data_IF_640621084414
#
_entry.id   IF_640621084414
#
_cell.length_a   1.000
_cell.length_b   1.000
_cell.length_c   1.000
_cell.angle_alpha   90.00
_cell.angle_beta   90.00
_cell.angle_gamma   90.00
#
_symmetry.space_group_name_H-M   'P 1'
#
loop_
_entity.id
_entity.type
_entity.pdbx_description
1 polymer ?
#
# COMPACT_ATOMS: atom_id res chain seq x y z
N UNK A 1 0.70 -13.71 17.37
CA UNK A 1 0.24 -15.55 16.20
C UNK A 1 -0.94 -14.57 15.23
N UNK A 2 -1.09 -15.34 15.01
CA UNK A 2 -2.31 -15.51 13.49
C UNK A 2 -3.58 -15.67 14.22
N UNK A 3 -4.67 -14.75 14.14
CA UNK A 3 -6.09 -15.29 14.66
C UNK A 3 -7.09 -15.50 14.04
N UNK A 4 -8.12 -15.87 14.29
CA UNK A 4 -9.63 -16.00 13.05
C UNK A 4 -10.43 -16.20 14.53
N UNK A 5 -11.85 -15.73 13.98
CA UNK A 5 -12.90 -15.92 14.33
C UNK A 5 -13.88 -16.54 13.92
N UNK A 6 -14.61 -18.04 14.41
CA UNK A 6 -15.48 -19.10 13.78
C UNK A 6 -16.87 -18.53 14.26
N UNK A 7 -17.46 -18.02 13.58
CA UNK A 7 -18.76 -17.51 13.54
C UNK A 7 -20.18 -18.25 12.79
N UNK A 8 -20.86 -18.71 14.05
CA UNK A 8 -22.28 -19.35 13.90
C UNK A 8 -23.21 -18.72 13.48
N UNK A 9 -24.61 -18.26 12.49
CA UNK A 9 -25.42 -17.83 13.08
C UNK A 9 -25.52 -16.65 11.61
N UNK A 10 -24.54 -16.53 11.16
CA UNK A 10 -25.02 -15.50 10.55
C UNK A 10 -25.08 -16.13 9.20
N UNK A 11 -25.76 -14.74 8.08
CA UNK A 11 -25.91 -15.42 6.32
C UNK A 11 -24.49 -14.78 6.20
N UNK A 12 -23.84 -15.54 5.01
CA UNK A 12 -22.73 -15.00 4.10
C UNK A 12 -23.68 -14.33 2.63
N UNK A 13 -22.93 -13.44 2.72
CA UNK A 13 -23.38 -12.51 1.14
C UNK A 13 -22.87 -13.62 0.32
N UNK A 14 -23.24 -13.71 -0.94
CA UNK A 14 -22.23 -14.03 -2.19
C UNK A 14 -21.32 -13.08 -2.24
N UNK A 15 -20.23 -13.25 -2.19
CA UNK A 15 -18.47 -12.19 -2.41
C UNK A 15 -19.07 -11.37 -4.52
N UNK A 16 -19.67 -10.68 -4.21
CA UNK A 16 -19.51 -9.78 -5.19
C UNK A 16 -18.21 -8.87 -5.46
N UNK A 17 -17.13 -9.64 -6.07
CA UNK A 17 -15.65 -8.54 -6.17
C UNK A 17 -15.64 -7.76 -6.34
N UNK A 18 -16.60 -6.60 -6.52
CA UNK A 18 -17.03 -5.55 -6.78
C UNK A 18 -17.47 -4.44 -5.83
N UNK A 19 -18.11 -5.24 -5.01
CA UNK A 19 -18.92 -4.80 -3.73
C UNK A 19 -18.16 -3.74 -3.06
N UNK A 20 -18.17 -2.20 -3.37
CA UNK A 20 -17.83 -0.91 -2.79
C UNK A 20 -18.08 -1.62 -1.36
N UNK A 21 -17.12 -0.70 -0.33
CA UNK A 21 -17.18 -0.78 0.82
C UNK A 21 -18.75 -0.08 1.49
N UNK A 22 -19.25 -1.26 1.52
CA UNK A 22 -20.80 -0.47 2.20
C UNK A 22 -20.66 -1.05 3.21
N UNK A 23 -20.48 -0.62 4.36
CA UNK A 23 -20.38 -1.48 5.85
C UNK A 23 -22.22 -1.81 5.70
N UNK A 24 -22.15 -2.86 4.75
CA UNK A 24 -23.86 -3.54 5.07
C UNK A 24 -24.13 -4.03 6.78
N UNK A 25 -25.12 -4.11 7.53
CA UNK A 25 -25.73 -4.39 8.34
C UNK A 25 -25.68 -6.05 8.38
N UNK A 26 -25.04 -6.87 9.82
CA UNK A 26 -25.10 -8.13 9.54
C UNK A 26 -26.51 -8.70 9.13
N UNK A 27 -26.66 -9.89 8.31
CA UNK A 27 -27.94 -10.89 8.24
C UNK A 27 -27.97 -11.66 9.08
N UNK A 28 -28.68 -11.96 10.17
CA UNK A 28 -28.92 -12.78 10.74
C UNK A 28 -29.79 -14.40 9.88
N UNK A 29 -29.13 -15.51 10.60
CA UNK A 29 -30.22 -16.63 10.07
C UNK A 29 -31.21 -16.55 10.92
N UNK A 30 -32.47 -16.37 10.58
CA UNK A 30 -33.65 -16.52 11.63
C UNK A 30 -34.01 -18.20 11.93
N UNK A 31 -33.51 -19.13 11.51
CA UNK A 31 -33.40 -20.71 11.79
C UNK A 31 -32.29 -21.28 12.75
N UNK A 32 -31.68 -20.16 12.90
CA UNK A 32 -30.33 -20.80 14.09
C UNK A 32 -30.81 -20.67 15.60
N UNK A 33 -30.97 -21.18 15.83
CA UNK A 33 -31.36 -21.56 17.48
C UNK A 33 -30.29 -22.53 18.12
N UNK A 34 -29.85 -21.69 19.33
CA UNK A 34 -28.64 -22.38 20.06
C UNK A 34 -29.38 -22.76 21.28
N UNK A 35 -30.56 -23.34 21.54
CA UNK A 35 -30.94 -23.91 22.38
C UNK A 35 -31.69 -25.55 21.85
N UNK A 36 -31.18 -25.55 20.64
CA UNK A 36 -31.69 -26.71 19.85
C UNK A 36 -30.52 -27.87 20.42
N UNK A 37 -30.71 -29.30 21.09
CA UNK A 37 -29.42 -30.23 21.36
C UNK A 37 -28.97 -30.07 20.13
N UNK A 38 -28.92 -30.39 18.79
CA UNK A 38 -28.00 -31.15 17.99
C UNK A 38 -27.37 -29.38 17.88
N UNK A 39 -27.89 -28.31 17.83
CA UNK A 39 -27.01 -27.04 17.32
C UNK A 39 -25.99 -26.83 18.57
N UNK A 40 -26.30 -27.10 19.85
CA UNK A 40 -25.44 -27.11 20.94
C UNK A 40 -24.13 -27.84 20.43
N UNK A 41 -24.51 -29.04 20.13
CA UNK A 41 -23.02 -29.94 19.93
C UNK A 41 -22.52 -29.96 19.06
N UNK A 42 -23.16 -29.35 17.62
CA UNK A 42 -22.74 -29.44 16.69
C UNK A 42 -21.64 -28.31 16.16
N UNK A 43 -22.31 -27.06 17.56
CA UNK A 43 -21.06 -25.86 17.54
C UNK A 43 -19.81 -26.43 18.40
N UNK A 44 -20.14 -26.58 19.34
CA UNK A 44 -19.05 -26.74 20.22
C UNK A 44 -17.93 -27.92 19.63
N UNK A 45 -18.47 -28.90 19.26
CA UNK A 45 -17.93 -30.05 18.21
C UNK A 45 -16.97 -28.86 16.85
N UNK A 46 -17.70 -28.56 16.62
CA UNK A 46 -17.07 -27.86 15.23
C UNK A 46 -15.50 -26.86 15.61
N UNK A 47 -15.41 -26.14 17.10
CA UNK A 47 -14.16 -25.42 17.80
C UNK A 47 -13.70 -26.88 18.02
N UNK A 48 -14.03 -27.81 19.01
CA UNK A 48 -12.51 -28.76 19.62
C UNK A 48 -12.75 -29.44 18.61
N UNK A 49 -13.03 -30.06 17.34
CA UNK A 49 -12.74 -31.02 16.29
C UNK A 49 -11.15 -30.10 15.56
N UNK A 50 -11.46 -28.67 15.06
CA UNK A 50 -10.90 -27.85 14.93
C UNK A 50 -9.69 -27.56 15.38
N UNK A 51 -9.42 -27.26 16.57
CA UNK A 51 -8.34 -27.25 17.60
C UNK A 51 -7.72 -28.27 17.89
N UNK A 52 -7.92 -29.54 17.41
CA UNK A 52 -7.38 -30.95 18.19
C UNK A 52 -6.76 -31.45 16.94
N UNK A 53 -6.94 -30.57 15.38
CA UNK A 53 -6.20 -31.41 13.91
C UNK A 53 -4.67 -30.45 13.46
N UNK A 54 -4.15 -30.99 14.14
CA UNK A 54 -2.54 -30.41 13.72
C UNK A 54 -2.69 -29.95 12.62
N UNK A 55 -3.06 -29.93 11.11
CA UNK A 55 -3.38 -29.59 9.75
C UNK A 55 -3.66 -28.19 9.85
N UNK A 56 -4.48 -27.95 10.86
CA UNK A 56 -5.02 -26.63 11.25
C UNK A 56 -4.43 -25.80 12.09
N UNK A 57 -3.16 -25.92 12.26
CA UNK A 57 -2.59 -25.09 13.03
C UNK A 57 -2.84 -24.68 14.13
N UNK A 58 -3.92 -24.90 14.59
CA UNK A 58 -4.69 -24.25 16.05
C UNK A 58 -3.68 -24.41 17.28
N UNK A 59 -3.82 -23.26 17.92
CA UNK A 59 -3.18 -23.28 19.32
C UNK A 59 -3.95 -23.55 20.69
N UNK A 60 -4.29 -24.62 21.13
CA UNK A 60 -5.05 -25.25 22.22
C UNK A 60 -4.87 -24.18 23.27
N UNK A 61 -3.86 -23.74 23.58
CA UNK A 61 -3.72 -23.13 24.82
C UNK A 61 -4.06 -21.39 24.82
N UNK A 62 -4.36 -21.30 23.62
CA UNK A 62 -5.19 -19.65 23.94
C UNK A 62 -6.07 -19.48 22.75
N UNK A 63 -6.81 -20.90 22.25
CA UNK A 63 -7.92 -20.53 21.77
C UNK A 63 -9.28 -20.64 22.75
N UNK A 64 -10.55 -20.28 22.34
CA UNK A 64 -11.41 -20.11 23.28
C UNK A 64 -12.32 -20.57 22.09
N UNK A 65 -13.51 -21.70 23.15
CA UNK A 65 -14.31 -22.52 22.50
C UNK A 65 -15.50 -21.97 23.47
N UNK A 66 -16.20 -21.07 22.89
CA UNK A 66 -17.16 -20.72 23.77
C UNK A 66 -18.24 -21.66 24.58
N UNK A 67 -18.78 -22.67 23.66
CA UNK A 67 -20.04 -23.55 24.42
C UNK A 67 -19.05 -24.73 24.84
N UNK A 68 -17.55 -24.89 24.89
CA UNK A 68 -16.50 -25.31 25.56
C UNK A 68 -16.32 -24.82 27.13
N UNK A 69 -16.25 -23.64 26.75
CA UNK A 69 -15.84 -23.28 28.36
C UNK A 69 -17.60 -23.10 29.15
N UNK A 70 -18.07 -22.54 28.41
CA UNK A 70 -19.82 -22.99 28.66
C UNK A 70 -20.15 -24.32 29.63
N UNK A 71 -19.46 -25.36 29.05
CA UNK A 71 -20.13 -26.56 29.22
C UNK A 71 -18.59 -27.14 30.84
N UNK A 72 -17.54 -26.62 30.39
CA UNK A 72 -16.46 -27.32 31.33
C UNK A 72 -16.43 -26.05 32.88
N UNK A 73 -16.12 -24.72 32.45
CA UNK A 73 -16.45 -23.78 33.52
C UNK A 73 -17.31 -23.39 34.22
N UNK A 74 -19.00 -23.96 33.50
CA UNK A 74 -20.04 -23.55 34.00
C UNK A 74 -21.56 -24.63 34.25
N UNK A 75 -21.58 -25.19 33.51
CA UNK A 75 -22.00 -26.98 33.81
C UNK A 75 -21.74 -27.65 34.22
N UNK A 76 -20.33 -28.11 34.28
CA UNK A 76 -19.69 -29.01 34.90
C UNK A 76 -19.39 -29.19 36.54
N UNK A 77 -19.31 -28.26 36.97
CA UNK A 77 -19.75 -27.50 38.51
C UNK A 77 -21.04 -27.33 39.36
N UNK A 78 -21.90 -27.73 37.91
CA UNK A 78 -23.42 -27.91 38.83
C UNK A 78 -23.83 -29.18 38.19
N UNK A 79 -22.88 -30.14 37.83
CA UNK A 79 -23.19 -31.34 37.15
C UNK A 79 -24.25 -31.75 36.16
N UNK A 80 -24.09 -30.65 35.49
CA UNK A 80 -24.75 -30.84 33.69
C UNK A 80 -23.84 -30.67 33.10
N UNK A 81 -24.08 -31.22 31.91
CA UNK A 81 -23.70 -31.59 30.27
C UNK A 81 -23.86 -30.70 29.25
N UNK A 82 -23.33 -30.73 28.02
CA UNK A 82 -24.12 -30.39 26.83
C UNK A 82 -24.60 -31.56 25.87
N UNK A 83 -25.89 -32.02 25.29
CA UNK A 83 -26.52 -30.86 25.26
C UNK A 83 -27.52 -30.12 26.69
N UNK A 84 -28.14 -29.55 26.89
CA UNK A 84 -29.07 -28.95 27.98
C UNK A 84 -30.38 -28.92 27.28
N UNK A 85 -31.08 -29.94 28.42
CA UNK A 85 -32.78 -29.81 27.85
C UNK A 85 -33.17 -29.61 29.24
N UNK A 86 -34.57 -28.92 29.14
CA UNK A 86 -35.03 -28.44 27.99
C UNK A 86 -34.95 -26.79 27.48
N UNK A 87 -35.34 -26.98 26.39
CA UNK A 87 -35.06 -25.24 25.92
C UNK A 87 -34.76 -24.18 26.81
N UNK A 88 -36.44 -23.86 27.63
CA UNK A 88 -35.47 -23.02 28.95
C UNK A 88 -35.14 -23.05 29.64
N UNK A 89 -34.81 -24.00 29.98
CA UNK A 89 -33.39 -24.21 30.91
C UNK A 89 -31.77 -24.19 30.65
N UNK A 90 -31.94 -24.14 29.09
CA UNK A 90 -30.59 -23.86 28.41
C UNK A 90 -30.77 -22.18 28.46
N UNK A 91 -32.03 -21.73 28.06
CA UNK A 91 -31.46 -20.26 27.84
C UNK A 91 -31.67 -19.59 29.25
N UNK A 92 -32.38 -20.01 30.41
CA UNK A 92 -32.00 -19.52 31.24
C UNK A 92 -30.95 -19.52 31.83
N UNK A 93 -30.14 -20.38 32.07
CA UNK A 93 -28.09 -21.16 32.29
C UNK A 93 -27.39 -20.09 31.65
N UNK A 94 -27.67 -20.20 30.30
CA UNK A 94 -26.91 -19.69 29.30
C UNK A 94 -26.93 -18.46 29.31
N UNK A 95 -28.19 -17.59 30.28
CA UNK A 95 -28.11 -16.20 30.13
C UNK A 95 -27.53 -15.50 31.84
N UNK A 96 -27.33 -16.64 32.51
CA UNK A 96 -26.20 -16.29 33.90
C UNK A 96 -25.51 -16.48 33.34
N UNK A 97 -24.63 -17.70 32.97
CA UNK A 97 -23.51 -17.59 32.28
C UNK A 97 -22.55 -16.54 31.82
N UNK A 98 -23.80 -16.08 30.97
CA UNK A 98 -23.46 -14.18 29.91
C UNK A 98 -23.26 -13.27 31.02
N UNK A 99 -23.91 -13.18 32.36
CA UNK A 99 -23.92 -11.96 33.28
C UNK A 99 -22.75 -12.74 34.12
N UNK A 100 -21.93 -13.39 34.39
CA UNK A 100 -21.50 -13.67 35.64
C UNK A 100 -19.60 -14.11 35.34
N UNK A 101 -19.73 -14.40 33.96
CA UNK A 101 -18.31 -14.80 33.68
C UNK A 101 -17.59 -13.93 32.48
N UNK A 102 -16.14 -13.44 32.52
CA UNK A 102 -15.20 -13.24 31.54
C UNK A 102 -14.69 -14.08 31.26
N UNK A 103 -14.29 -14.05 30.11
CA UNK A 103 -13.21 -15.15 29.15
C UNK A 103 -11.98 -15.01 30.00
N UNK A 104 -11.06 -16.24 29.60
CA UNK A 104 -9.75 -15.91 29.88
C UNK A 104 -8.71 -15.14 29.44
N UNK A 105 -9.37 -14.41 27.87
CA UNK A 105 -8.11 -12.73 27.73
C UNK A 105 -9.06 -11.53 28.32
N UNK A 106 -10.13 -11.69 29.44
CA UNK A 106 -10.06 -10.46 29.99
C UNK A 106 -11.60 -10.17 29.60
N UNK A 107 -12.14 -10.57 28.23
CA UNK A 107 -12.96 -10.16 27.73
C UNK A 107 -14.23 -10.58 28.17
N UNK A 108 -15.85 -9.95 27.87
CA UNK A 108 -16.90 -10.29 28.34
C UNK A 108 -17.44 -11.25 27.25
N UNK A 109 -17.93 -12.22 28.01
CA UNK A 109 -18.69 -13.05 27.51
C UNK A 109 -19.98 -12.49 26.80
N UNK A 110 -20.69 -11.40 26.66
CA UNK A 110 -21.57 -10.72 25.65
C UNK A 110 -20.96 -10.16 24.83
N UNK A 111 -19.75 -10.06 24.66
CA UNK A 111 -18.84 -9.49 23.36
C UNK A 111 -18.99 -10.47 22.20
N UNK A 112 -18.88 -12.00 22.26
CA UNK A 112 -19.19 -12.94 22.12
C UNK A 112 -20.25 -13.48 20.88
N UNK A 113 -21.19 -13.16 21.70
CA UNK A 113 -22.73 -13.71 21.44
C UNK A 113 -23.43 -12.04 21.05
N UNK A 114 -24.64 -13.00 19.42
CA UNK A 114 -25.68 -11.78 19.32
C UNK A 114 -26.66 -12.34 19.88
N UNK A 115 -27.48 -11.37 21.09
CA UNK A 115 -28.54 -11.59 21.53
C UNK A 115 -29.65 -10.82 20.67
N UNK A 116 -30.83 -11.52 20.45
CA UNK A 116 -32.49 -10.45 19.62
C UNK A 116 -32.82 -10.25 21.53
N UNK A 117 -32.91 -9.01 21.28
CA UNK A 117 -33.30 -8.16 22.72
C UNK A 117 -34.89 -8.61 22.82
N UNK A 118 -35.65 -8.82 21.97
CA UNK A 118 -36.93 -8.89 21.82
C UNK A 118 -37.45 -10.55 22.61
N UNK A 119 -36.54 -11.22 21.86
CA UNK A 119 -36.33 -12.74 22.52
C UNK A 119 -36.12 -13.57 23.81
N UNK A 120 -34.61 -12.49 23.70
CA UNK A 120 -33.38 -13.23 24.70
C UNK A 120 -32.77 -14.29 24.12
N UNK A 121 -32.90 -14.62 22.95
CA UNK A 121 -32.35 -15.84 22.20
C UNK A 121 -31.07 -15.27 21.25
N UNK A 122 -29.80 -16.46 21.35
CA UNK A 122 -28.81 -16.04 20.72
C UNK A 122 -29.18 -16.18 18.89
N UNK A 123 -28.59 -15.09 18.30
CA UNK A 123 -28.63 -15.10 16.63
C UNK A 123 -27.34 -15.29 16.26
N UNK A 124 -26.51 -15.37 17.04
CA UNK A 124 -25.08 -15.86 16.25
C UNK A 124 -24.02 -15.88 17.99
N UNK A 125 -23.09 -16.73 17.68
CA UNK A 125 -22.14 -17.07 18.38
C UNK A 125 -20.60 -16.89 18.05
N UNK A 126 -19.19 -16.71 18.53
CA UNK A 126 -18.38 -16.43 18.17
C UNK A 126 -16.62 -17.38 19.21
N UNK A 127 -16.51 -18.19 17.94
CA UNK A 127 -15.33 -18.64 19.09
C UNK A 127 -14.20 -18.21 18.00
N UNK A 128 -13.18 -18.29 19.44
CA UNK A 128 -11.82 -16.99 18.60
C UNK A 128 -10.90 -18.29 19.21
N UNK A 129 -9.77 -18.44 17.47
CA UNK A 129 -8.38 -19.74 17.46
C UNK A 129 -7.58 -18.64 16.94
N UNK A 130 -6.75 -18.98 18.21
CA UNK A 130 -5.07 -18.26 18.04
C UNK A 130 -4.60 -19.81 17.00
N UNK A 131 -4.03 -19.34 16.01
CA UNK A 131 -2.85 -19.78 14.96
C UNK A 131 -1.34 -19.53 15.75
N UNK A 132 -0.82 -20.82 15.60
CA UNK A 132 0.58 -21.55 15.86
C UNK A 132 1.44 -20.41 14.87
N UNK A 133 0.78 -20.00 14.00
CA UNK A 133 1.33 -19.47 12.57
C UNK A 133 1.83 -18.02 13.11
N UNK A 134 2.77 -17.35 12.21
CA UNK A 134 3.34 -16.14 13.04
C UNK A 134 2.78 -15.00 12.06
N UNK A 135 2.65 -13.67 12.54
CA UNK A 135 2.81 -12.45 11.32
C UNK A 135 3.47 -12.40 10.78
N UNK A 136 4.81 -12.82 10.63
CA UNK A 136 5.69 -12.46 10.02
C UNK A 136 6.23 -13.34 9.41
N UNK A 137 5.61 -14.71 9.10
CA UNK A 137 5.51 -16.01 7.94
C UNK A 137 5.18 -15.29 6.51
N UNK A 138 5.96 -15.83 5.00
CA UNK A 138 5.22 -15.62 4.01
C UNK A 138 3.40 -15.19 3.72
N UNK A 139 3.09 -14.56 2.92
CA UNK A 139 2.11 -14.50 2.76
C UNK A 139 1.46 -15.81 2.38
N UNK A 140 2.17 -16.55 1.55
CA UNK A 140 1.84 -17.93 0.97
C UNK A 140 1.04 -18.50 2.06
N UNK A 141 2.10 -19.06 3.28
CA UNK A 141 1.85 -19.41 4.39
C UNK A 141 0.80 -19.21 5.14
N UNK A 142 0.07 -17.77 5.21
CA UNK A 142 -0.68 -17.59 5.70
C UNK A 142 -2.20 -17.93 5.48
N UNK A 143 -1.82 -17.69 3.59
CA UNK A 143 -3.30 -17.89 3.03
C UNK A 143 -3.58 -19.48 2.74
N UNK A 144 -2.36 -20.01 3.02
CA UNK A 144 -2.73 -21.55 2.91
C UNK A 144 -3.50 -22.13 4.18
N UNK A 145 -2.83 -21.67 5.26
CA UNK A 145 -3.99 -22.03 6.48
C UNK A 145 -5.09 -21.66 6.77
N UNK A 146 -5.58 -20.24 5.79
CA UNK A 146 -6.45 -19.98 5.76
C UNK A 146 -7.67 -20.62 4.71
N UNK A 147 -6.82 -21.11 3.27
CA UNK A 147 -7.41 -22.00 2.89
C UNK A 147 -7.64 -23.27 3.55
N UNK A 148 -7.03 -24.29 4.47
CA UNK A 148 -7.17 -25.55 4.73
C UNK A 148 -8.18 -25.04 6.08
N UNK A 149 -8.66 -23.99 6.66
CA UNK A 149 -9.50 -23.65 7.43
C UNK A 149 -11.03 -23.94 6.62
N UNK A 150 -11.29 -23.08 5.72
CA UNK A 150 -12.40 -22.97 4.45
C UNK A 150 -12.32 -24.58 4.13
N UNK A 151 -11.36 -25.55 3.71
CA UNK A 151 -11.62 -26.97 3.30
C UNK A 151 -12.48 -27.34 4.30
N UNK A 152 -11.67 -27.45 5.50
CA UNK A 152 -12.29 -27.91 6.66
C UNK A 152 -13.67 -27.59 7.12
N UNK A 153 -14.61 -26.65 6.95
CA UNK A 153 -15.51 -25.80 7.24
C UNK A 153 -16.36 -26.64 5.97
N UNK A 154 -15.84 -26.56 4.92
CA UNK A 154 -17.03 -27.15 3.94
C UNK A 154 -17.21 -28.71 4.46
N UNK A 155 -16.08 -29.35 4.43
CA UNK A 155 -15.99 -30.48 4.91
C UNK A 155 -17.11 -31.39 5.59
N UNK A 156 -17.22 -30.15 6.86
CA UNK A 156 -18.31 -30.04 7.69
C UNK A 156 -19.82 -29.74 7.74
N UNK A 157 -19.62 -29.05 6.14
CA UNK A 157 -21.07 -28.87 6.08
C UNK A 157 -22.38 -29.71 5.75
N UNK A 158 -21.85 -30.70 5.49
CA UNK A 158 -22.71 -32.23 5.07
C UNK A 158 -23.25 -32.65 6.27
N UNK A 159 -23.01 -32.64 7.56
CA UNK A 159 -23.29 -32.87 8.65
C UNK A 159 -24.15 -32.06 9.69
N UNK A 160 -24.02 -31.23 9.62
CA UNK A 160 -24.98 -29.79 9.87
C UNK A 160 -26.73 -30.07 10.12
N UNK A 161 -26.63 -29.75 11.64
CA UNK A 161 -28.50 -29.67 11.73
C UNK A 161 -29.07 -28.16 10.92
N UNK A 162 -30.43 -28.76 10.64
CA UNK A 162 -31.23 -27.74 10.13
C UNK A 162 -31.43 -26.75 10.82
N UNK A 163 -31.24 -25.24 10.20
CA UNK A 163 -31.07 -24.08 10.36
C UNK A 163 -29.63 -23.84 10.77
N UNK A 164 -28.57 -24.27 10.99
CA UNK A 164 -27.24 -23.88 11.15
C UNK A 164 -26.95 -23.94 10.15
N UNK A 165 -26.59 -22.61 9.59
CA UNK A 165 -25.60 -22.17 8.35
C UNK A 165 -24.07 -22.13 8.48
N UNK A 166 -23.20 -22.32 7.17
CA UNK A 166 -21.89 -22.78 7.48
C UNK A 166 -21.39 -21.76 8.40
N UNK A 167 -20.57 -22.22 8.81
CA UNK A 167 -20.02 -21.05 10.07
C UNK A 167 -18.92 -19.95 9.00
N UNK A 168 -19.10 -18.81 9.25
CA UNK A 168 -17.86 -17.69 8.83
C UNK A 168 -16.66 -17.76 9.79
N UNK A 169 -15.52 -17.77 8.40
CA UNK A 169 -14.68 -17.48 8.90
C UNK A 169 -14.20 -15.87 9.00
N UNK A 170 -13.88 -15.19 9.89
CA UNK A 170 -13.30 -14.03 10.48
C UNK A 170 -12.10 -13.69 10.69
N UNK A 171 -11.40 -13.25 9.67
CA UNK A 171 -10.07 -12.88 10.51
C UNK A 171 -9.46 -11.48 9.50
N UNK A 172 -8.84 -10.21 10.78
CA UNK A 172 -8.11 -9.24 9.74
C UNK A 172 -6.82 -9.69 9.30
N UNK A 173 -6.36 -10.85 9.83
CA UNK A 173 -5.10 -11.05 9.23
C UNK A 173 -5.13 -11.96 7.73
N UNK A 174 -6.33 -12.48 7.60
CA UNK A 174 -7.00 -13.18 6.34
C UNK A 174 -6.79 -11.97 5.04
N UNK A 175 -7.89 -11.01 5.55
CA UNK A 175 -8.17 -9.83 4.64
C UNK A 175 -6.73 -9.00 4.13
N UNK A 176 -5.64 -9.01 5.42
CA UNK A 176 -4.11 -7.87 5.37
C UNK A 176 -3.45 -9.09 4.12
N UNK A 177 -3.20 -10.09 4.43
CA UNK A 177 -3.14 -11.27 3.75
C UNK A 177 -3.06 -11.24 2.04
N UNK A 178 -4.48 -11.27 2.19
CA UNK A 178 -4.97 -11.43 0.73
C UNK A 178 -4.98 -10.09 -0.09
N UNK A 179 -5.13 -8.90 0.91
CA UNK A 179 -4.62 -7.82 0.43
C UNK A 179 -3.14 -7.44 -0.13
N UNK A 180 -2.60 -7.91 0.26
CA UNK A 180 -0.80 -7.79 0.01
C UNK A 180 -0.88 -8.48 -1.25
N UNK A 181 -1.13 -10.07 -1.12
CA UNK A 181 -1.12 -10.69 -2.44
C UNK A 181 -1.61 -10.03 -3.51
N UNK A 182 -2.89 -9.54 -3.55
CA UNK A 182 -3.26 -8.66 -5.13
C UNK A 182 -2.73 -7.53 -5.26
N UNK A 183 -2.50 -7.08 -4.13
CA UNK A 183 -1.53 -5.39 -4.53
C UNK A 183 -0.10 -5.84 -5.34
N UNK A 184 0.52 -6.86 -4.55
CA UNK A 184 2.03 -7.16 -5.41
C UNK A 184 1.70 -7.84 -6.44
N UNK A 185 0.43 -8.44 -7.22
CA UNK A 185 0.48 -9.23 -8.33
C UNK A 185 -0.60 -8.29 -9.42
N UNK A 186 -1.36 -6.96 -8.74
CA UNK A 186 -1.65 -5.81 -9.66
C UNK A 186 -0.60 -4.96 -10.12
N UNK A 187 -0.05 -4.99 -8.79
CA UNK A 187 1.51 -3.86 -9.13
C UNK A 187 2.34 -4.45 -10.17
N UNK A 188 2.37 -5.60 -10.20
CA UNK A 188 3.53 -6.11 -11.48
C UNK A 188 2.99 -6.15 -12.65
N UNK A 189 1.16 -6.05 -13.33
CA UNK A 189 0.68 -6.12 -14.04
C UNK A 189 0.66 -4.78 -14.44
N UNK A 190 0.61 -3.90 -13.59
CA UNK A 190 0.72 -2.55 -14.07
C UNK A 190 2.10 -1.93 -13.73
N UNK A 191 3.06 -1.97 -13.91
CA UNK A 191 4.51 -2.37 -14.08
C UNK A 191 4.80 -2.48 -15.53
N UNK A 192 4.49 -3.82 -15.71
CA UNK A 192 4.25 -4.08 -17.19
C UNK A 192 3.98 -3.63 -17.72
N UNK A 193 2.60 -2.95 -18.04
CA UNK A 193 1.60 -2.03 -18.24
C UNK A 193 2.20 -0.51 -18.61
N UNK A 194 2.35 -0.03 -17.51
CA UNK A 194 3.19 0.75 -17.79
C UNK A 194 4.93 1.14 -18.20
N UNK A 195 5.22 -0.01 -18.46
CA UNK A 195 6.37 -0.03 -19.41
C UNK A 195 5.99 -0.07 -20.77
N UNK A 196 4.86 -0.85 -21.48
CA UNK A 196 4.49 -0.94 -22.49
C UNK A 196 3.83 0.65 -22.73
N UNK A 197 3.38 1.40 -22.25
CA UNK A 197 3.15 2.64 -22.54
C UNK A 197 4.43 3.33 -22.90
N UNK A 198 4.75 3.31 -21.92
CA UNK A 198 6.54 4.47 -21.90
C UNK A 198 7.19 3.77 -23.72
N UNK A 199 7.10 2.50 -23.46
CA UNK A 199 7.32 1.91 -25.12
C UNK A 199 7.16 2.91 -26.14
N UNK A 200 5.55 2.75 -26.21
CA UNK A 200 4.59 3.83 -26.95
C UNK A 200 4.42 5.15 -27.43
N UNK A 201 4.81 5.50 -26.07
CA UNK A 201 5.06 7.42 -26.06
C UNK A 201 6.53 7.71 -26.52
N UNK A 202 7.45 6.67 -26.24
CA UNK A 202 8.66 7.05 -26.35
C UNK A 202 9.15 7.05 -27.83
N UNK A 203 8.37 5.92 -28.54
CA UNK A 203 8.71 5.70 -29.90
C UNK A 203 7.78 6.77 -30.66
N UNK A 204 6.98 7.06 -30.32
CA UNK A 204 6.32 8.06 -30.87
C UNK A 204 6.72 9.73 -31.39
N UNK A 205 7.95 9.74 -30.16
CA UNK A 205 8.58 10.92 -29.30
C UNK A 205 9.94 10.76 -30.30
N UNK A 206 10.73 9.86 -30.54
CA UNK A 206 11.44 9.77 -31.42
C UNK A 206 11.94 9.24 -32.36
N UNK A 207 10.49 8.44 -32.68
CA UNK A 207 10.26 7.74 -34.02
C UNK A 207 11.42 7.15 -34.65
N UNK A 208 12.59 6.43 -33.51
CA UNK A 208 13.41 5.62 -33.85
C UNK A 208 13.45 4.03 -32.54
N UNK A 209 13.60 3.16 -33.04
CA UNK A 209 13.07 1.90 -32.35
C UNK A 209 14.19 1.99 -31.92
N UNK A 210 15.62 1.92 -32.23
CA UNK A 210 16.73 1.65 -31.64
C UNK A 210 16.79 2.30 -30.63
N UNK A 211 16.64 3.35 -30.67
CA UNK A 211 16.69 4.64 -29.37
C UNK A 211 15.92 4.52 -28.05
N UNK A 212 14.23 4.12 -28.76
CA UNK A 212 13.23 3.73 -27.85
C UNK A 212 14.26 2.30 -27.02
N UNK A 213 14.10 1.58 -28.36
CA UNK A 213 14.91 0.40 -27.22
C UNK A 213 15.64 -0.06 -26.02
N UNK A 214 16.72 0.99 -26.30
CA UNK A 214 17.97 1.77 -25.29
C UNK A 214 17.48 2.52 -23.83
N UNK A 215 16.35 3.25 -24.11
CA UNK A 215 16.21 4.38 -23.07
C UNK A 215 14.91 3.15 -21.92
N UNK A 216 14.32 2.19 -22.74
CA UNK A 216 13.53 1.09 -22.44
C UNK A 216 14.48 0.15 -21.49
N UNK A 217 15.58 -0.10 -22.40
CA UNK A 217 16.57 -0.97 -21.40
C UNK A 217 16.97 -0.86 -20.41
N UNK A 218 17.35 0.70 -20.18
CA UNK A 218 17.71 1.48 -19.11
C UNK A 218 17.24 1.46 -18.26
N UNK A 219 15.62 1.96 -18.43
CA UNK A 219 14.58 1.79 -17.56
C UNK A 219 13.89 0.11 -16.66
N UNK A 220 14.37 -0.72 -17.08
CA UNK A 220 14.41 -2.18 -16.95
C UNK A 220 15.67 -2.86 -15.95
N UNK A 221 16.38 -2.18 -16.63
CA UNK A 221 18.10 -1.93 -15.58
C UNK A 221 18.21 -1.56 -14.25
N UNK A 222 17.53 -0.28 -14.33
CA UNK A 222 17.74 0.77 -13.10
C UNK A 222 16.51 -0.31 -12.38
N UNK A 223 15.72 -0.25 -12.58
CA UNK A 223 14.43 -1.41 -11.90
C UNK A 223 14.97 -2.51 -11.14
N UNK A 224 15.57 -3.36 -11.94
CA UNK A 224 16.34 -4.43 -11.67
C UNK A 224 17.49 -4.40 -10.90
N UNK A 225 18.41 -3.06 -10.48
CA UNK A 225 19.51 -3.04 -9.96
C UNK A 225 18.59 -2.67 -8.65
N UNK A 226 17.15 -1.51 -8.58
CA UNK A 226 16.72 -1.14 -7.47
C UNK A 226 16.15 -2.67 -6.37
N UNK A 227 15.47 -3.38 -7.20
CA UNK A 227 14.97 -4.76 -6.91
C UNK A 227 16.20 -5.69 -6.25
N UNK A 228 17.57 -5.44 -6.99
CA UNK A 228 18.70 -6.60 -6.02
C UNK A 228 18.79 -5.74 -5.24
N UNK A 229 19.33 -4.22 -4.79
CA UNK A 229 19.21 -3.42 -3.70
C UNK A 229 18.29 -3.68 -2.93
N UNK A 230 17.63 -3.65 -2.78
CA UNK A 230 16.42 -3.79 -1.39
C UNK A 230 16.65 -5.34 -1.08
N UNK A 231 16.31 -6.46 -1.94
CA UNK A 231 16.25 -7.67 -1.15
C UNK A 231 17.67 -8.68 -0.68
N UNK A 232 18.55 -7.77 -1.19
CA UNK A 232 20.02 -8.11 -0.99
C UNK A 232 20.37 -7.61 -0.02
N UNK A 233 20.85 -6.21 -0.54
CA UNK A 233 21.62 -5.59 0.50
C UNK A 233 20.77 -5.27 1.75
N UNK A 234 19.10 -4.77 1.98
CA UNK A 234 18.67 -3.88 2.93
C UNK A 234 17.60 -5.21 3.41
N UNK A 235 17.51 -6.55 2.98
CA UNK A 235 17.36 -7.83 3.32
C UNK A 235 15.50 -7.35 3.76
N UNK A 236 15.08 -6.75 2.90
CA UNK A 236 13.38 -6.21 2.78
C UNK A 236 12.67 -7.27 1.57
N UNK A 237 11.54 -7.43 2.40
CA UNK A 237 10.49 -8.53 1.88
C UNK A 237 10.25 -7.28 0.94
N UNK A 238 9.54 -7.33 -0.42
CA UNK A 238 9.04 -6.89 -1.45
C UNK A 238 7.35 -6.94 -1.03
N UNK A 239 6.83 -5.66 -0.15
CA UNK A 239 5.78 -5.81 0.37
C UNK A 239 4.84 -4.54 -0.50
N UNK A 240 3.63 -4.31 0.04
CA UNK A 240 3.01 -2.94 -0.69
C UNK A 240 3.62 -1.76 -1.40
N UNK A 241 4.40 -0.99 -0.59
CA UNK A 241 5.05 0.22 -0.55
C UNK A 241 5.96 0.34 -1.91
N UNK A 242 6.87 -1.08 -1.39
CA UNK A 242 7.81 -1.56 -2.53
C UNK A 242 7.17 -1.69 -4.04
N UNK A 243 6.28 -2.54 -3.82
CA UNK A 243 4.83 -2.72 -5.78
C UNK A 243 4.47 -1.78 -5.70
N UNK A 244 4.11 -0.69 -4.98
CA UNK A 244 3.58 0.55 -5.80
C UNK A 244 4.79 1.43 -5.92
N UNK A 245 5.48 1.47 -5.72
CA UNK A 245 6.85 2.33 -5.69
C UNK A 245 7.50 2.25 -6.96
N UNK A 246 7.54 1.11 -7.67
CA UNK A 246 8.24 0.54 -8.65
C UNK A 246 7.42 0.92 -9.94
N UNK A 247 6.16 0.80 -10.04
CA UNK A 247 5.06 1.24 -10.87
C UNK A 247 5.29 2.30 -11.28
N UNK A 248 5.63 3.79 -10.04
CA UNK A 248 5.95 5.07 -10.41
C UNK A 248 7.14 5.00 -10.85
N UNK A 249 8.40 4.51 -10.39
CA UNK A 249 9.84 4.23 -10.60
C UNK A 249 9.89 4.26 -12.59
N UNK A 250 9.73 3.58 -12.87
CA UNK A 250 8.92 3.08 -14.11
C UNK A 250 8.88 4.56 -14.80
N UNK A 251 8.27 5.05 -14.32
CA UNK A 251 7.83 6.42 -15.49
C UNK A 251 8.69 7.35 -14.96
N UNK A 252 9.31 7.46 -13.86
CA UNK A 252 10.55 8.60 -13.47
C UNK A 252 11.47 8.22 -14.26
N UNK A 253 11.90 7.12 -14.25
CA UNK A 253 13.08 6.74 -14.97
C UNK A 253 13.27 6.93 -16.07
N UNK A 254 12.21 6.79 -17.34
CA UNK A 254 12.28 7.47 -18.78
C UNK A 254 12.63 9.12 -18.95
N UNK A 255 11.94 9.46 -18.09
CA UNK A 255 12.57 11.68 -18.39
C UNK A 255 13.88 11.62 -18.46
N UNK A 256 14.72 11.21 -17.09
CA UNK A 256 16.32 11.55 -17.58
C UNK A 256 16.67 11.04 -18.74
N UNK A 257 16.20 9.72 -18.96
CA UNK A 257 16.91 9.03 -20.06
C UNK A 257 16.43 9.47 -21.67
N UNK A 258 15.44 9.97 -21.45
CA UNK A 258 14.63 10.56 -22.90
C UNK A 258 15.49 12.40 -23.15
N UNK A 259 15.55 12.90 -21.71
CA UNK A 259 16.16 14.18 -22.38
C UNK A 259 17.44 14.09 -22.68
N UNK A 260 18.41 13.37 -22.11
CA UNK A 260 19.34 13.18 -22.78
C UNK A 260 19.50 12.62 -23.98
N UNK A 261 18.79 11.43 -24.51
CA UNK A 261 18.75 11.22 -25.73
C UNK A 261 18.36 11.87 -26.67
N UNK A 262 17.09 12.90 -26.49
CA UNK A 262 16.77 13.59 -27.09
C UNK A 262 18.02 15.01 -27.78
N UNK A 263 18.18 15.51 -26.47
CA UNK A 263 19.89 16.49 -26.98
C UNK A 263 20.74 15.98 -27.52
N UNK A 264 21.77 14.69 -27.46
CA UNK A 264 22.14 14.09 -28.32
C UNK A 264 21.59 13.94 -29.85
N UNK A 265 20.49 13.13 -30.12
CA UNK A 265 19.73 13.40 -31.41
C UNK A 265 20.03 14.49 -32.14
N UNK A 266 19.69 15.55 -30.91
CA UNK A 266 19.52 17.35 -31.92
C UNK A 266 20.98 17.56 -31.88
N UNK A 267 21.87 17.41 -31.28
CA UNK A 267 23.44 17.28 -32.09
C UNK A 267 24.02 16.51 -32.81
N UNK A 268 23.64 15.47 -33.03
CA UNK A 268 23.64 15.26 -34.17
C UNK A 268 22.73 15.59 -35.45
N UNK A 269 21.88 16.17 -35.28
CA UNK A 269 21.27 16.90 -36.64
C UNK A 269 21.61 18.11 -36.81
N UNK A 270 22.14 18.73 -36.25
CA UNK A 270 23.19 20.26 -36.76
C UNK A 270 24.06 19.86 -37.38
N UNK A 271 23.86 20.51 -38.83
CA UNK A 271 25.09 20.27 -39.72
C UNK A 271 25.91 21.06 -39.73
N UNK A 272 26.49 21.47 -38.67
CA UNK A 272 27.44 22.61 -38.45
C UNK A 272 28.40 22.20 -37.72
N UNK A 273 28.76 20.28 -37.03
CA UNK A 273 29.75 19.74 -36.56
C UNK A 273 30.06 18.58 -37.31
N UNK A 274 31.48 18.77 -37.85
CA UNK A 274 32.32 17.93 -38.40
C UNK A 274 33.11 17.51 -37.53
N UNK A 275 32.20 16.90 -36.14
CA UNK A 275 32.81 16.49 -35.17
C UNK A 275 32.37 15.13 -34.91
N UNK A 276 33.45 14.10 -34.21
CA UNK A 276 33.17 13.03 -34.06
C UNK A 276 31.82 12.94 -32.85
N UNK A 277 31.37 11.16 -32.60
CA UNK A 277 30.69 11.03 -31.54
C UNK A 277 30.76 11.90 -30.36
N UNK A 278 31.56 11.38 -29.72
CA UNK A 278 31.85 12.56 -28.34
C UNK A 278 32.10 13.77 -28.07
N UNK A 279 31.90 14.61 -29.60
CA UNK A 279 31.99 16.31 -29.59
C UNK A 279 30.34 16.30 -29.44
N UNK A 280 29.76 15.70 -30.56
CA UNK A 280 27.89 15.98 -30.11
C UNK A 280 27.69 15.82 -28.27
N UNK A 281 28.13 14.29 -28.18
CA UNK A 281 27.49 14.22 -26.98
C UNK A 281 28.16 15.16 -25.48
N UNK A 282 29.62 15.67 -25.89
CA UNK A 282 29.91 16.81 -25.07
C UNK A 282 28.88 18.07 -24.82
N UNK A 283 29.04 18.23 -26.02
CA UNK A 283 27.60 19.27 -26.16
C UNK A 283 26.17 19.41 -25.83
N UNK A 284 25.60 18.43 -26.11
CA UNK A 284 24.54 17.69 -25.76
C UNK A 284 24.29 17.37 -24.26
N UNK A 285 25.14 16.71 -23.42
CA UNK A 285 25.46 17.18 -21.63
C UNK A 285 26.04 18.68 -21.12
N UNK A 286 26.54 19.16 -21.76
CA UNK A 286 26.68 20.65 -21.36
C UNK A 286 24.87 21.06 -21.55
N UNK A 287 24.14 21.00 -22.75
CA UNK A 287 23.12 21.92 -22.41
C UNK A 287 22.10 21.25 -21.46
N UNK A 288 21.93 19.49 -21.63
CA UNK A 288 21.00 19.44 -20.63
C UNK A 288 21.67 18.39 -18.91
N UNK A 289 22.77 18.27 -19.15
CA UNK A 289 23.52 17.61 -18.08
C UNK A 289 22.80 18.24 -16.59
N UNK A 290 23.31 20.08 -16.71
CA UNK A 290 22.84 20.39 -15.42
C UNK A 290 21.84 20.64 -14.95
N UNK A 291 20.20 20.78 -15.85
CA UNK A 291 19.20 20.85 -15.50
C UNK A 291 18.65 19.47 -14.49
N UNK A 292 19.57 18.36 -15.34
CA UNK A 292 18.77 16.99 -15.56
C UNK A 292 19.37 16.52 -13.67
N UNK A 293 20.75 16.63 -13.46
CA UNK A 293 21.53 16.88 -12.39
C UNK A 293 20.57 17.55 -11.04
N UNK A 294 19.96 19.04 -11.50
CA UNK A 294 19.67 19.76 -10.17
C UNK A 294 18.14 19.39 -9.86
N UNK A 295 17.95 18.54 -11.25
CA UNK A 295 16.21 17.64 -10.94
C UNK A 295 16.17 16.65 -10.08
N UNK A 296 17.21 15.83 -10.16
CA UNK A 296 18.02 14.68 -9.61
C UNK A 296 18.56 15.48 -7.79
N UNK A 297 19.19 16.20 -7.77
CA UNK A 297 19.22 16.58 -6.50
C UNK A 297 18.30 17.33 -5.91
N UNK A 298 17.16 17.79 -6.19
CA UNK A 298 15.93 18.63 -5.66
C UNK A 298 15.13 17.47 -5.13
N UNK A 299 14.97 16.23 -5.90
CA UNK A 299 14.23 15.09 -5.93
C UNK A 299 15.24 14.08 -4.15
N UNK A 300 15.92 13.95 -4.91
CA UNK A 300 16.88 13.17 -3.92
C UNK A 300 17.05 13.91 -2.17
N UNK A 301 17.09 15.07 -2.51
CA UNK A 301 17.11 16.35 -1.46
C UNK A 301 15.69 16.46 -0.69
N UNK A 302 14.62 16.10 -1.31
CA UNK A 302 13.23 15.85 -0.86
C UNK A 302 12.93 14.83 0.06
N UNK A 303 13.49 13.76 -0.91
CA UNK A 303 13.52 12.32 -0.27
C UNK A 303 14.15 12.09 1.14
N UNK A 304 15.36 12.83 1.51
CA UNK A 304 16.21 12.31 2.61
C UNK A 304 15.38 13.00 3.52
N UNK A 305 14.93 13.61 3.46
CA UNK A 305 13.52 14.15 4.58
C UNK A 305 12.46 13.06 4.94
N UNK A 306 12.17 12.22 4.02
CA UNK A 306 11.28 10.94 4.22
C UNK A 306 12.22 9.86 5.44
N UNK A 307 13.45 9.85 5.24
CA UNK A 307 14.46 9.12 6.40
C UNK A 307 14.46 9.31 7.34
N UNK A 308 13.89 10.55 8.04
CA UNK A 308 14.14 10.90 9.49
C UNK A 308 12.64 10.50 9.81
N UNK A 309 11.51 10.34 9.24
CA UNK A 309 10.29 10.06 9.59
C UNK A 309 10.62 8.49 10.21
N UNK A 310 9.57 8.63 11.61
CA UNK A 310 9.70 7.49 12.72
C UNK A 310 8.50 6.47 12.31
N UNK A 311 7.52 6.94 10.83
CA UNK A 311 6.60 6.20 10.30
C UNK A 311 7.22 5.28 9.39
N UNK A 312 7.61 3.80 9.34
CA UNK A 312 7.99 2.82 8.45
C UNK A 312 7.75 2.89 7.01
N UNK A 313 6.54 3.11 7.08
CA UNK A 313 6.10 3.44 5.57
C UNK A 313 6.78 4.44 4.59
N UNK A 314 7.05 5.73 5.25
CA UNK A 314 7.75 7.14 4.75
C UNK A 314 9.13 6.57 4.68
N UNK A 315 9.62 6.19 5.81
CA UNK A 315 11.05 5.92 5.91
C UNK A 315 11.31 4.75 4.22
N UNK A 316 10.84 3.58 4.63
CA UNK A 316 10.94 3.20 3.46
C UNK A 316 10.72 3.48 2.17
N UNK A 317 9.80 4.57 2.08
CA UNK A 317 9.73 5.12 0.54
C UNK A 317 10.46 6.10 0.16
N UNK A 318 11.29 7.19 1.41
CA UNK A 318 12.46 7.92 1.08
C UNK A 318 13.60 7.52 0.71
N UNK A 319 14.07 5.84 1.50
CA UNK A 319 14.88 5.34 0.83
C UNK A 319 14.73 4.31 -0.46
N UNK A 320 13.55 4.32 -1.04
CA UNK A 320 13.41 3.73 -1.93
C UNK A 320 13.62 5.32 -3.01
N UNK A 321 12.72 6.45 -2.85
CA UNK A 321 13.53 7.40 -3.67
C UNK A 321 14.50 7.82 -4.02
N UNK A 322 15.84 7.41 -2.81
CA UNK A 322 16.95 8.34 -2.67
C UNK A 322 17.44 7.31 -3.72
N UNK A 323 17.52 6.18 -3.05
CA UNK A 323 17.88 4.90 -4.32
C UNK A 323 17.81 5.04 -5.56
N UNK A 324 16.53 5.05 -6.12
CA UNK A 324 15.96 5.22 -7.42
C UNK A 324 16.60 6.37 -8.11
N UNK A 325 16.27 7.31 -7.97
CA UNK A 325 17.29 8.78 -7.88
C UNK A 325 18.25 8.90 -8.44
N UNK A 326 19.18 7.93 -7.62
CA UNK A 326 20.65 8.20 -7.23
C UNK A 326 20.78 7.05 -8.70
N UNK A 327 20.09 6.04 -8.96
CA UNK A 327 20.90 5.56 -10.08
C UNK A 327 20.08 5.69 -11.26
N UNK A 328 19.23 6.54 -11.18
CA UNK A 328 18.45 6.61 -12.41
C UNK A 328 18.93 7.94 -13.25
N UNK A 329 19.67 8.84 -12.02
CA UNK A 329 20.50 9.85 -12.30
C UNK A 329 22.03 9.23 -13.13
N UNK A 330 22.76 8.35 -12.25
CA UNK A 330 24.01 7.54 -12.93
C UNK A 330 23.74 6.88 -14.63
N UNK A 331 22.37 6.19 -14.50
CA UNK A 331 21.84 5.92 -15.90
C UNK A 331 22.41 6.88 -16.51
N UNK A 332 21.41 7.86 -16.53
CA UNK A 332 20.88 9.15 -17.80
C UNK A 332 22.28 9.78 -18.02
N UNK A 333 22.99 10.07 -16.98
CA UNK A 333 24.26 10.76 -16.72
C UNK A 333 25.69 10.23 -17.70
N UNK A 334 25.70 8.98 -16.91
CA UNK A 334 27.17 7.90 -17.35
C UNK A 334 26.54 7.19 -18.21
N UNK A 335 26.14 5.73 -18.08
CA UNK A 335 25.31 4.67 -18.58
C UNK A 335 24.76 5.33 -20.52
N UNK A 336 24.01 5.71 -20.20
CA UNK A 336 23.98 6.26 -21.60
C UNK A 336 23.84 6.70 -22.51
N UNK A 337 24.90 7.82 -21.94
CA UNK A 337 26.15 8.35 -23.05
C UNK A 337 27.28 7.49 -23.90
N UNK A 338 27.42 6.79 -22.49
CA UNK A 338 28.77 5.65 -22.82
C UNK A 338 27.83 4.88 -24.31
N UNK A 339 26.99 4.52 -24.15
CA UNK A 339 26.57 3.12 -24.99
C UNK A 339 25.91 4.10 -25.74
N UNK A 340 25.73 5.79 -25.80
CA UNK A 340 24.75 6.59 -27.32
C UNK A 340 26.50 6.46 -28.07
N UNK A 341 27.78 6.75 -27.78
CA UNK A 341 28.68 6.85 -28.26
C UNK A 341 29.16 5.52 -29.22
N UNK A 342 29.09 4.42 -28.44
CA UNK A 342 29.56 2.75 -29.04
C UNK A 342 28.11 2.72 -29.69
N UNK A 343 27.39 3.01 -29.93
CA UNK A 343 26.14 2.50 -30.69
C UNK A 343 26.58 3.03 -32.59
N UNK A 344 26.09 2.22 -33.26
CA UNK A 344 26.29 2.27 -34.97
C UNK A 344 25.78 3.55 -35.21
N UNK A 345 26.57 3.76 -36.33
CA UNK A 345 25.92 5.27 -37.12
C UNK A 345 24.55 4.90 -37.74
N UNK A 346 24.01 4.24 -38.13
CA UNK A 346 22.70 3.26 -39.10
C UNK A 346 21.79 3.70 -38.25
N UNK A 347 22.01 3.58 -36.63
CA UNK A 347 20.97 3.45 -35.55
C UNK A 347 20.25 5.05 -35.11
N UNK A 348 21.30 5.87 -35.66
CA UNK A 348 21.15 7.24 -35.39
C UNK A 348 20.09 8.30 -36.49
N UNK A 349 19.02 7.87 -36.13
CA UNK A 349 17.70 8.56 -37.12
C UNK A 349 18.13 10.43 -36.42
N UNK A 350 18.10 11.26 -37.59
CA UNK A 350 18.20 12.67 -37.09
C UNK A 350 16.89 12.25 -36.25
N UNK A 351 16.89 13.76 -35.32
CA UNK A 351 15.35 14.39 -34.70
C UNK A 351 14.41 14.64 -36.06
N UNK A 352 13.20 14.79 -36.14
CA UNK A 352 12.64 15.56 -37.03
C UNK A 352 12.80 17.28 -36.44
N UNK A 353 13.49 17.82 -37.12
CA UNK A 353 13.73 19.38 -36.89
C UNK A 353 12.05 20.17 -37.51
N UNK A 354 11.54 20.27 -36.28
CA UNK A 354 10.30 21.32 -36.09
C UNK A 354 10.46 22.48 -36.71
N UNK A 355 10.15 22.72 -38.01
CA UNK A 355 10.29 24.22 -38.65
C UNK A 355 9.53 25.07 -37.51
N UNK A 356 8.63 24.91 -36.86
CA UNK A 356 8.08 25.69 -36.21
C UNK A 356 8.32 26.29 -34.35
N UNK A 357 9.75 25.42 -34.08
CA UNK A 357 10.88 25.72 -33.36
C UNK A 357 12.11 26.74 -33.78
N UNK A 358 12.21 26.88 -34.97
CA UNK A 358 13.01 27.04 -35.30
C UNK A 358 13.24 28.74 -35.78
N UNK A 359 12.14 29.41 -35.44
CA UNK A 359 12.20 30.71 -35.10
C UNK A 359 11.87 31.26 -33.98
N UNK A 360 12.10 30.47 -33.30
CA UNK A 360 11.75 31.00 -31.70
C UNK A 360 13.63 31.28 -30.62
N UNK A 361 14.42 30.68 -31.70
CA UNK A 361 15.44 30.60 -30.40
C UNK A 361 16.65 31.81 -31.36
N UNK A 362 16.24 33.07 -30.75
CA UNK A 362 16.84 34.08 -30.54
C UNK A 362 17.83 33.78 -29.31
N UNK A 363 18.91 33.47 -29.72
CA UNK A 363 19.78 33.33 -28.33
C UNK A 363 20.58 34.37 -28.07
N UNK A 364 19.96 35.36 -27.21
CA UNK A 364 21.01 36.04 -26.66
C UNK A 364 22.13 35.81 -26.08
N UNK A 365 23.24 36.40 -26.57
CA UNK A 365 24.56 36.54 -26.70
C UNK A 365 24.79 36.73 -25.60
N UNK A 366 25.60 35.67 -24.56
CA UNK A 366 26.13 35.92 -23.33
C UNK A 366 26.58 37.14 -23.35
N UNK A 367 25.49 38.19 -22.37
CA UNK A 367 26.14 39.20 -21.40
C UNK A 367 25.82 38.83 -19.91
N UNK A 368 26.61 39.17 -19.65
CA UNK A 368 26.38 39.06 -17.75
C UNK A 368 25.15 39.33 -17.40
N UNK A 369 25.23 38.08 -16.96
CA UNK A 369 23.64 37.86 -15.58
C UNK A 369 24.60 38.74 -14.53
N UNK A 370 24.52 40.45 -14.62
CA UNK A 370 24.30 41.05 -13.03
C UNK A 370 23.61 40.74 -12.34
N UNK A 371 23.55 40.34 -11.28
CA UNK A 371 23.38 40.54 -10.00
C UNK A 371 22.31 41.55 -10.08
N UNK A 372 21.14 42.72 -9.80
CA UNK A 372 21.56 43.70 -8.98
C UNK A 372 21.22 43.75 -7.78
N UNK A 373 21.53 44.55 -7.24
CA UNK A 373 22.03 45.08 -5.55
C UNK A 373 22.19 44.15 -4.37
N UNK A 374 23.89 44.23 -4.67
CA UNK A 374 24.18 44.01 -2.84
C UNK A 374 25.33 45.42 -2.79
N UNK A 375 24.46 46.21 -2.97
CA UNK A 375 25.39 47.75 -2.51
C UNK A 375 25.72 47.65 -1.40
N UNK A 376 27.27 48.15 -1.63
CA UNK A 376 27.84 48.07 -0.03
C UNK A 376 26.92 49.43 0.74
N UNK A 377 26.42 49.01 1.62
CA UNK A 377 26.08 50.23 2.76
C UNK A 377 27.46 50.62 3.70
N UNK A 378 28.20 51.54 2.78
CA UNK A 378 29.15 52.21 4.25
C UNK A 378 28.39 52.90 4.93
N UNK A 379 28.81 53.11 5.94
CA UNK A 379 28.26 54.05 7.61
C UNK A 379 28.56 55.89 6.74
N UNK A 380 27.86 56.11 7.01
CA UNK A 380 27.71 57.70 7.58
C UNK A 380 27.08 58.14 8.09
N UNK A 381 27.43 58.80 9.47
CA UNK A 381 26.76 59.88 10.75
C UNK A 381 26.13 60.75 10.05
N UNK A 382 25.40 61.74 10.40
CA UNK A 382 25.17 62.82 10.18
C UNK A 382 23.93 63.29 10.42
N UNK A 383 23.12 63.54 11.94
CA UNK A 383 22.30 64.56 11.72
C UNK A 383 21.27 65.55 11.32
N UNK A 384 20.12 65.47 11.77
CA UNK A 384 19.42 66.77 11.73
C UNK A 384 18.20 66.72 11.21
N UNK A 385 17.41 66.68 11.91
CA UNK A 385 15.53 68.01 11.53
C UNK A 385 14.29 67.13 11.62
N UNK A 386 13.72 67.24 12.16
CA UNK A 386 12.38 67.70 13.33
C UNK A 386 11.25 68.08 11.31
N UNK A 387 9.95 67.34 11.65
CA UNK A 387 8.65 68.60 11.80
C UNK A 387 8.03 67.56 10.98
N UNK A 388 6.92 67.43 11.82
CA UNK A 388 5.26 67.63 11.36
C UNK A 388 4.47 66.83 10.64
N UNK A 389 3.58 66.15 11.26
CA UNK A 389 1.91 66.22 11.49
C UNK A 389 1.56 65.93 9.91
N UNK A 390 0.26 64.84 9.99
CA UNK A 390 -1.03 65.04 9.91
C UNK A 390 -1.86 63.92 10.36
N UNK A 391 -2.28 63.09 11.04
CA UNK A 391 -4.08 62.77 11.51
C UNK A 391 -4.72 62.97 10.44
N UNK A 392 -5.53 61.98 10.25
CA UNK A 392 -6.62 61.60 9.73
C UNK A 392 -6.90 60.16 9.80
N UNK A 393 -7.67 59.09 10.75
CA UNK A 393 -8.82 59.15 10.37
C UNK A 393 -9.49 57.99 9.52
N UNK A 394 -10.03 56.94 9.59
CA UNK A 394 -11.37 56.56 10.17
C UNK A 394 -11.64 55.01 9.68
N UNK A 395 -11.96 54.40 10.80
CA UNK A 395 -13.20 53.18 10.97
C UNK A 395 -13.06 51.90 10.29
N UNK A 396 -12.75 51.00 11.11
CA UNK A 396 -13.42 49.87 11.53
C UNK A 396 -15.06 49.52 11.35
N UNK A 397 -15.67 48.31 11.18
CA UNK A 397 -16.10 48.05 12.16
C UNK A 397 -15.93 46.21 12.05
N UNK A 398 -15.93 45.72 13.99
CA UNK A 398 -16.40 45.19 14.44
C UNK A 398 -17.39 44.02 13.75
N UNK A 399 -16.93 42.62 14.80
CA UNK A 399 -17.81 41.98 15.11
C UNK A 399 -18.75 40.77 14.29
N UNK A 400 -19.34 39.55 15.19
CA UNK A 400 -18.96 38.98 15.67
C UNK A 400 -18.90 37.27 15.65
N UNK A 401 -19.11 36.56 16.99
CA UNK A 401 -18.33 35.04 16.43
C UNK A 401 -20.29 34.38 16.51
N UNK A 402 -20.01 33.18 16.26
CA UNK A 402 -21.16 32.55 16.20
C UNK A 402 -20.83 30.95 16.27
N UNK A 403 -20.29 30.01 17.16
CA UNK A 403 -20.77 28.94 18.02
C UNK A 403 -21.50 27.89 16.76
N UNK A 404 -21.39 26.45 17.78
CA UNK A 404 -22.07 25.23 17.34
C UNK A 404 -21.55 24.42 16.30
N UNK A 405 -21.36 23.45 16.66
CA UNK A 405 -21.87 21.85 16.87
C UNK A 405 -21.81 21.29 15.40
N UNK A 406 -21.23 20.26 15.31
CA UNK A 406 -21.11 18.70 15.24
C UNK A 406 -19.90 18.26 15.22
#
# INVERSE_FOLDING_TARGET
MVSLDLVHGLKQRPGHPTARFRSGRPRYRRAFDLADPDVQVYVRDSCLNAVGKSKLKANTAHSVCLLDIFETAFLAPRGLELPVEPRNKFVELFADFRQSNVLLDGSRVEEWIGIDCATNEATWIRDHIVLTVRRDSSVEDRLDVFREWRDYLDERADGRPAGVGRALLASSQEVMASLEASIVKNSLIAATLSVCSCFFCVLALTRAVAHTGLILACVVWINALLASLITWMLGWKIGIIEAISFTIFVGVSVDYALHVDRAFRYACAGEMIRGGRLQQLRRALGEVGAPVAAAAATTFGAAIFLLFCIIQPFYKLGALICAHTFLSAVAALVVLPAVLVVMPDRSVSPAPVDDSEATAVDVPTTDAFELPGLGHAAMDAGEGDTARASRDDVKGPRHEPGEDLL
#
